data_IF_429309073522
#
_entry.id   IF_429309073522
#
_cell.length_a   1.000
_cell.length_b   1.000
_cell.length_c   1.000
_cell.angle_alpha   90.00
_cell.angle_beta   90.00
_cell.angle_gamma   90.00
#
_symmetry.space_group_name_H-M   'P 1'
#
loop_
_entity.id
_entity.type
_entity.pdbx_description
1 polymer ?
#
# COMPACT_ATOMS: atom_id res chain seq x y z
N UNK A 1 9.87 -4.74 -3.80
CA UNK A 1 9.33 -5.95 -3.88
C UNK A 1 8.05 -5.58 -4.30
N UNK A 2 7.77 -6.31 -5.23
CA UNK A 2 6.86 -6.50 -5.88
C UNK A 2 4.91 -6.89 -4.68
N UNK A 3 4.09 -5.25 -4.98
CA UNK A 3 3.30 -5.33 -4.30
C UNK A 3 1.79 -6.00 -4.94
N UNK A 4 0.82 -6.59 -4.34
CA UNK A 4 -0.27 -6.78 -5.02
C UNK A 4 -1.42 -5.37 -4.98
N UNK A 5 -1.33 -4.42 -5.81
CA UNK A 5 -1.50 -3.39 -6.60
C UNK A 5 -3.79 -3.36 -5.88
N UNK A 6 -4.10 -4.60 -6.34
CA UNK A 6 -5.47 -4.80 -6.38
C UNK A 6 -5.66 -5.08 -4.64
N UNK A 7 -5.31 -5.34 -3.52
CA UNK A 7 -5.06 -5.96 -2.51
C UNK A 7 -4.67 -4.21 -1.75
N UNK A 8 -3.67 -3.61 -2.15
CA UNK A 8 -3.57 -2.35 -1.52
C UNK A 8 -4.45 -1.29 -1.76
N UNK A 9 -5.39 -1.56 -3.17
CA UNK A 9 -6.15 -0.65 -3.18
C UNK A 9 -7.99 -1.08 -2.15
N UNK A 10 -7.74 -2.29 -2.35
CA UNK A 10 -8.94 -3.00 -1.70
C UNK A 10 -9.43 -2.50 -0.24
N UNK A 11 -7.70 -2.72 0.47
CA UNK A 11 -7.90 -2.33 1.60
C UNK A 11 -7.95 -0.38 2.38
N UNK A 12 -7.34 -0.09 1.43
CA UNK A 12 -7.39 1.05 1.64
C UNK A 12 -9.00 1.75 1.71
N UNK A 13 -9.82 1.40 0.33
CA UNK A 13 -10.91 1.76 0.09
C UNK A 13 -12.58 0.61 1.18
N UNK A 14 -11.97 -0.11 2.42
CA UNK A 14 -12.89 -1.21 3.07
C UNK A 14 -12.60 0.45 4.23
N UNK A 15 -11.16 1.20 4.40
CA UNK A 15 -10.98 1.78 5.56
C UNK A 15 -11.87 3.55 4.94
N UNK A 16 -12.14 3.67 3.96
CA UNK A 16 -12.97 5.11 3.58
C UNK A 16 -11.64 5.87 3.55
N UNK A 17 -10.32 5.25 3.43
CA UNK A 17 -9.18 6.39 3.07
C UNK A 17 -9.32 6.87 1.92
N UNK A 18 -9.16 8.01 1.16
CA UNK A 18 -8.78 8.18 0.41
C UNK A 18 -6.94 8.18 -0.04
N UNK A 19 -6.37 8.42 -0.98
CA UNK A 19 -5.09 8.26 -0.97
C UNK A 19 -4.49 9.53 -0.86
N UNK A 20 -4.62 10.21 -0.24
CA UNK A 20 -3.93 11.62 0.51
C UNK A 20 -4.43 11.52 2.39
N UNK A 21 -5.38 11.33 2.77
CA UNK A 21 -5.55 10.41 3.58
C UNK A 21 -4.44 9.05 4.68
N UNK A 22 -4.12 8.47 2.85
CA UNK A 22 -3.21 6.76 3.23
C UNK A 22 -2.19 7.77 3.51
N UNK A 23 -1.70 8.41 2.66
CA UNK A 23 0.00 8.97 2.55
C UNK A 23 -0.01 9.92 4.23
N UNK A 24 -0.87 10.58 4.61
CA UNK A 24 -1.01 11.36 5.81
C UNK A 24 -0.57 10.03 7.04
N UNK A 25 -1.33 9.21 6.47
CA UNK A 25 -1.85 8.22 7.95
C UNK A 25 0.02 7.18 7.86
N UNK A 26 0.22 6.96 6.58
CA UNK A 26 1.64 5.91 6.13
C UNK A 26 2.99 6.90 6.40
N UNK A 27 2.76 8.26 6.46
CA UNK A 27 3.84 9.42 5.83
C UNK A 27 4.23 8.60 4.64
N UNK A 28 3.91 7.57 3.84
CA UNK A 28 4.40 7.80 2.04
C UNK A 28 3.98 8.10 1.45
N UNK A 29 4.44 8.97 0.49
CA UNK A 29 4.71 10.29 -0.29
C UNK A 29 2.96 9.34 -1.45
N UNK A 30 2.41 10.72 -1.32
CA UNK A 30 0.92 9.95 -1.96
C UNK A 30 1.08 9.82 -3.96
N UNK A 31 2.15 10.46 -4.66
CA UNK A 31 2.77 9.51 -5.86
C UNK A 31 3.30 8.50 -5.83
N UNK A 32 3.49 7.99 -4.67
CA UNK A 32 4.29 6.68 -4.46
C UNK A 32 3.36 5.47 -4.13
N UNK A 33 1.96 5.97 -3.79
CA UNK A 33 0.99 4.84 -2.93
C UNK A 33 0.60 4.70 -4.63
N UNK A 34 0.01 5.99 -4.90
CA UNK A 34 -0.79 5.82 -6.48
C UNK A 34 -0.34 5.19 -7.25
N UNK A 35 1.52 5.56 -7.73
CA UNK A 35 1.80 4.16 -8.83
C UNK A 35 1.83 2.67 -8.42
N UNK A 36 1.92 2.77 -7.39
CA UNK A 36 2.17 1.51 -6.69
C UNK A 36 1.05 0.69 -6.79
N UNK A 37 -0.24 1.07 -6.29
CA UNK A 37 -1.94 0.84 -6.90
C UNK A 37 -2.47 1.05 -8.40
N UNK A 38 -1.46 1.54 -9.00
CA UNK A 38 -1.57 1.92 -10.50
C UNK A 38 -1.16 0.71 -11.37
N UNK A 39 0.20 -0.28 -10.01
CA UNK A 39 0.94 -1.49 -10.87
C UNK A 39 1.98 -0.45 -11.74
N UNK A 40 2.31 0.40 -11.25
CA UNK A 40 3.85 0.81 -12.53
C UNK A 40 4.95 0.80 -11.22
N UNK A 41 5.04 0.66 -9.83
CA UNK A 41 6.09 0.72 -9.85
C UNK A 41 6.32 -0.21 -8.36
N UNK A 42 7.28 -1.09 -7.76
CA UNK A 42 6.90 -1.81 -6.28
C UNK A 42 7.02 -0.84 -5.53
N UNK A 43 7.33 -1.52 -4.43
CA UNK A 43 7.66 -0.41 -2.93
C UNK A 43 9.10 -1.08 -2.09
N UNK A 44 9.31 -0.35 -1.57
CA UNK A 44 10.75 -0.59 -0.92
C UNK A 44 10.04 -1.20 0.79
N UNK A 45 10.96 -2.27 1.13
CA UNK A 45 10.51 -2.76 2.45
C UNK A 45 9.98 -1.92 3.59
N UNK A 46 10.91 -0.88 3.83
CA UNK A 46 10.00 0.18 4.26
C UNK A 46 8.80 0.86 4.05
N UNK A 47 8.79 1.07 2.81
CA UNK A 47 7.15 1.37 2.59
C UNK A 47 6.05 0.41 2.61
N UNK A 48 6.40 -0.62 2.61
CA UNK A 48 5.30 -2.12 2.95
C UNK A 48 5.20 -2.12 4.06
N UNK A 49 6.22 -1.87 4.52
CA UNK A 49 5.61 -1.87 6.65
C UNK A 49 4.81 -0.54 6.81
N UNK A 50 5.18 0.46 5.88
CA UNK A 50 4.57 1.93 6.90
C UNK A 50 2.82 1.76 6.52
N UNK A 51 2.56 1.44 4.88
CA UNK A 51 1.11 0.78 4.31
C UNK A 51 0.65 -0.16 5.21
N UNK A 52 1.42 -1.24 5.53
CA UNK A 52 0.63 -2.27 5.98
C UNK A 52 0.06 -1.65 7.89
N UNK A 53 1.20 -0.53 8.10
CA UNK A 53 0.72 -0.36 9.77
C UNK A 53 -0.06 0.54 9.56
N UNK A 54 -0.76 1.84 8.53
CA UNK A 54 -1.65 2.52 8.13
C UNK A 54 -2.62 1.66 7.99
N UNK A 55 -3.44 0.70 7.49
CA UNK A 55 -3.94 -0.01 6.98
C UNK A 55 -4.03 -1.51 8.04
N UNK A 56 -3.80 -1.54 9.18
CA UNK A 56 -3.61 -2.38 9.87
C UNK A 56 -3.68 -4.11 10.07
N UNK A 57 -3.05 -3.98 8.88
CA UNK A 57 -2.50 -5.61 8.43
C UNK A 57 -1.14 -5.42 8.42
N UNK A 58 -1.00 -7.16 8.37
CA UNK A 58 0.20 -7.66 8.09
C UNK A 58 1.58 -6.77 7.07
N UNK A 59 2.34 -7.04 6.64
CA UNK A 59 3.26 -6.17 5.26
C UNK A 59 3.52 -7.74 4.40
N UNK A 60 2.87 -8.77 4.83
CA UNK A 60 2.87 -9.58 3.75
C UNK A 60 1.64 -9.91 2.95
N UNK A 61 0.85 -9.67 3.93
CA UNK A 61 -1.14 -9.42 3.05
C UNK A 61 -1.05 -8.14 1.90
N UNK A 62 0.17 -7.30 1.80
CA UNK A 62 0.29 -6.48 0.44
C UNK A 62 1.54 -6.83 -0.61
N UNK A 63 1.66 -8.33 -0.90
CA UNK A 63 2.57 -8.41 -1.45
C UNK A 63 1.91 -9.77 -2.34
N UNK A 64 2.53 -9.35 -3.60
CA UNK A 64 1.84 -10.81 -4.44
C UNK A 64 2.51 -11.93 -3.58
N UNK A 65 1.53 -12.81 -3.71
CA UNK A 65 2.49 -14.23 -2.74
C UNK A 65 3.29 -15.31 -3.96
N UNK A 66 4.25 -15.74 -3.64
CA UNK A 66 4.76 -16.77 -4.56
C UNK A 66 4.21 -17.77 -4.46
N UNK A 67 3.69 -18.13 -5.72
CA UNK A 67 3.26 -19.38 -6.00
C UNK A 67 4.38 -20.49 -5.93
#
# INVERSE_FOLDING_TARGET
>A
MEVDAMKLRELRERRALSLRELSALSGVNYNSIWRIEAGRTGAKPRTVRRLAEALGVEPHELLKGKV
#
